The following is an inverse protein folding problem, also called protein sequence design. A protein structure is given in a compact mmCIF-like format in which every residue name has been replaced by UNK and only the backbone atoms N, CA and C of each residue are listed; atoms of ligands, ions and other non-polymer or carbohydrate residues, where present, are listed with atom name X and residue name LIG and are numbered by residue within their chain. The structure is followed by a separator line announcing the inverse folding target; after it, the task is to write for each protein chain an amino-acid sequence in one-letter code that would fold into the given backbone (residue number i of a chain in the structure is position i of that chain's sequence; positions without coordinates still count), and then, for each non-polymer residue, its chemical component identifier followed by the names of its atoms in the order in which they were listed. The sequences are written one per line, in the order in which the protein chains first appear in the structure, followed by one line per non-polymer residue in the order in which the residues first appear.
data_IF_411184154765
#
_entry.id   IF_411184154765
#
_cell.length_a   1.000
_cell.length_b   1.000
_cell.length_c   1.000
_cell.angle_alpha   90.00
_cell.angle_beta   90.00
_cell.angle_gamma   90.00
#
_symmetry.space_group_name_H-M   'P 1'
#
loop_
_entity.id
_entity.type
_entity.pdbx_description
1 polymer ?
#
# COMPACT_ATOMS: atom_id res chain seq x y z
N UNK A 1 -30.13 4.25 -23.18
CA UNK A 1 -28.93 3.83 -22.75
C UNK A 1 -28.72 3.63 -21.54
N UNK A 2 -28.70 2.00 -21.84
CA UNK A 2 -28.83 1.00 -20.56
C UNK A 2 -27.14 0.35 -20.27
N UNK A 3 -27.07 0.48 -19.01
CA UNK A 3 -25.67 0.33 -18.37
C UNK A 3 -26.07 -1.47 -17.77
N UNK A 4 -25.58 -2.45 -18.96
CA UNK A 4 -25.79 -3.69 -18.12
C UNK A 4 -25.05 -4.03 -16.94
N UNK A 5 -25.99 -4.29 -16.13
CA UNK A 5 -25.79 -5.29 -14.96
C UNK A 5 -24.87 -6.13 -15.07
N UNK A 6 -23.04 -6.17 -14.75
CA UNK A 6 -22.16 -6.60 -14.81
C UNK A 6 -22.35 -7.73 -13.52
N UNK A 7 -23.08 -8.87 -14.02
CA UNK A 7 -23.56 -9.76 -12.84
C UNK A 7 -22.04 -10.03 -11.81
N UNK A 8 -22.24 -9.71 -10.11
CA UNK A 8 -21.41 -9.51 -9.14
C UNK A 8 -20.93 -11.54 -9.29
N UNK A 9 -20.90 -12.26 -9.87
CA UNK A 9 -21.30 -14.15 -9.13
C UNK A 9 -19.87 -14.55 -10.12
N UNK A 10 -18.49 -13.74 -9.67
CA UNK A 10 -17.04 -14.83 -9.94
C UNK A 10 -16.23 -14.32 -9.67
N UNK A 11 -16.40 -13.95 -8.47
CA UNK A 11 -14.49 -14.13 -7.52
C UNK A 11 -14.53 -15.80 -7.77
N UNK A 12 -13.70 -16.23 -8.31
CA UNK A 12 -13.43 -17.63 -7.71
C UNK A 12 -12.63 -17.53 -6.68
N UNK A 13 -13.38 -18.36 -6.16
CA UNK A 13 -12.81 -18.31 -3.89
C UNK A 13 -11.24 -18.98 -4.14
N UNK A 14 -10.50 -17.98 -4.04
CA UNK A 14 -8.75 -18.44 -4.24
C UNK A 14 -8.64 -18.91 -2.62
N UNK A 15 -8.28 -20.56 -3.19
CA UNK A 15 -8.41 -21.23 -1.83
C UNK A 15 -6.80 -20.67 -1.23
N UNK A 16 -6.86 -20.06 0.36
CA UNK A 16 -6.02 -19.77 0.92
C UNK A 16 -5.01 -21.72 1.02
N UNK A 17 -3.56 -21.35 1.19
CA UNK A 17 -2.59 -20.44 1.33
C UNK A 17 -1.32 -20.97 1.51
N UNK A 18 -1.10 -20.06 0.46
CA UNK A 18 0.64 -19.27 0.24
C UNK A 18 1.16 -18.70 -1.04
N UNK A 19 0.83 -17.54 -0.72
CA UNK A 19 0.85 -16.74 -2.15
C UNK A 19 2.47 -15.97 -1.34
N UNK A 20 3.36 -16.62 -1.07
CA UNK A 20 4.57 -16.21 -1.02
C UNK A 20 5.48 -17.49 -1.42
N UNK A 21 6.49 -16.87 -2.55
CA UNK A 21 7.80 -17.75 -3.30
C UNK A 21 8.82 -17.33 -1.96
N UNK A 22 9.09 -18.85 -1.22
CA UNK A 22 9.48 -18.86 -0.12
C UNK A 22 11.16 -19.40 -0.69
N UNK A 23 11.25 -19.54 -2.01
CA UNK A 23 12.25 -19.56 -3.16
C UNK A 23 13.29 -18.96 -3.11
N UNK A 24 14.64 -18.77 -1.93
CA UNK A 24 15.49 -17.98 -1.50
C UNK A 24 16.49 -17.70 -3.59
N UNK A 25 16.20 -18.90 -3.73
CA UNK A 25 16.76 -18.45 -5.36
C UNK A 25 15.99 -17.40 -6.06
N UNK A 26 15.07 -17.36 -6.01
CA UNK A 26 13.92 -15.87 -7.16
C UNK A 26 14.38 -14.89 -6.15
N UNK A 27 14.08 -14.68 -4.86
CA UNK A 27 13.86 -13.29 -3.99
C UNK A 27 15.15 -13.93 -2.90
N UNK A 28 16.41 -13.50 -3.17
CA UNK A 28 17.47 -13.42 -1.91
C UNK A 28 16.72 -12.23 -0.86
N UNK A 29 17.03 -12.99 0.49
CA UNK A 29 16.72 -12.23 1.99
C UNK A 29 17.29 -11.47 1.67
N UNK A 30 16.51 -10.18 1.79
CA UNK A 30 16.44 -8.59 2.05
C UNK A 30 16.65 -7.98 3.46
N UNK A 31 17.82 -7.80 4.24
CA UNK A 31 18.06 -7.14 5.50
C UNK A 31 16.79 -6.19 5.75
N UNK A 32 16.02 -6.35 6.70
CA UNK A 32 15.46 -4.90 6.76
C UNK A 32 16.11 -3.43 6.91
N UNK A 33 15.43 -2.71 6.34
CA UNK A 33 15.77 -1.57 6.38
C UNK A 33 15.51 -0.14 7.56
N UNK A 34 15.84 -0.45 8.66
CA UNK A 34 15.63 1.24 9.91
C UNK A 34 16.07 2.46 8.94
N UNK A 35 14.85 3.18 9.81
CA UNK A 35 14.67 4.21 9.30
C UNK A 35 14.96 5.32 10.10
N UNK A 36 16.20 6.24 10.04
CA UNK A 36 16.34 7.34 11.01
C UNK A 36 15.37 8.20 11.77
N UNK A 37 14.08 8.50 10.09
CA UNK A 37 13.55 9.82 10.39
C UNK A 37 12.26 8.81 11.39
N UNK A 38 11.65 9.75 11.61
CA UNK A 38 10.08 8.95 12.55
C UNK A 38 8.86 8.87 11.57
N UNK A 39 8.03 8.03 11.27
CA UNK A 39 7.22 7.88 10.10
C UNK A 39 6.33 8.61 11.04
N UNK A 40 5.79 9.52 10.09
CA UNK A 40 4.82 10.90 9.94
C UNK A 40 3.68 9.89 9.60
N UNK A 41 2.40 10.02 10.09
CA UNK A 41 1.47 10.03 9.62
C UNK A 41 0.39 10.32 8.51
N UNK A 42 -0.05 9.56 8.21
CA UNK A 42 -0.74 10.30 6.75
C UNK A 42 -1.64 11.50 6.79
N UNK A 43 -2.25 11.48 8.27
CA UNK A 43 -3.04 12.56 9.10
C UNK A 43 -2.11 13.71 9.79
N UNK A 44 -1.16 13.82 10.24
CA UNK A 44 -0.55 14.24 10.49
C UNK A 44 0.29 15.79 10.29
N UNK A 45 0.01 16.63 10.87
CA UNK A 45 0.32 18.23 10.82
C UNK A 45 2.06 17.94 9.30
N UNK A 46 1.64 18.69 8.09
CA UNK A 46 2.59 18.43 7.39
C UNK A 46 4.30 19.60 7.58
N UNK A 47 5.53 18.02 7.89
CA UNK A 47 6.68 18.64 8.18
C UNK A 47 7.39 19.81 7.34
N UNK A 48 6.65 20.34 6.74
CA UNK A 48 6.87 21.70 5.43
C UNK A 48 6.66 22.79 6.41
N UNK A 49 5.49 22.71 7.60
CA UNK A 49 5.37 24.19 7.87
C UNK A 49 3.96 24.73 7.63
N UNK A 50 3.53 23.96 6.77
CA UNK A 50 1.89 24.63 6.24
C UNK A 50 1.15 24.58 6.57
N UNK A 51 0.78 23.72 7.81
CA UNK A 51 -0.32 23.48 8.43
C UNK A 51 -1.42 22.79 8.17
N UNK A 52 -1.42 21.83 6.93
CA UNK A 52 -1.89 20.90 6.29
C UNK A 52 -1.52 19.54 6.27
N UNK A 53 -2.84 18.72 6.58
CA UNK A 53 -1.95 17.32 6.61
C UNK A 53 -1.06 16.76 6.09
N UNK A 54 0.19 15.75 6.26
CA UNK A 54 0.81 15.09 5.35
C UNK A 54 0.54 14.88 3.83
N UNK A 55 -0.83 13.57 3.95
CA UNK A 55 -1.67 13.36 2.52
C UNK A 55 -2.06 14.16 1.73
N UNK A 56 -2.21 15.61 1.74
CA UNK A 56 -2.94 16.77 1.10
C UNK A 56 -1.71 17.76 0.39
N UNK A 57 -0.12 17.50 1.26
CA UNK A 57 0.52 18.02 0.71
C UNK A 57 2.13 17.54 0.47
N UNK A 58 2.74 17.02 0.94
CA UNK A 58 4.28 16.47 0.51
C UNK A 58 3.64 14.66 0.34
N UNK A 59 2.62 14.47 1.00
CA UNK A 59 2.73 12.82 1.25
C UNK A 59 1.53 12.74 -0.26
N UNK A 60 1.31 13.65 -1.07
CA UNK A 60 -0.06 14.01 -1.89
C UNK A 60 0.49 12.95 -3.12
N UNK A 61 2.08 12.34 -2.99
CA UNK A 61 2.55 11.70 -4.26
C UNK A 61 3.15 10.63 -4.07
N UNK A 62 3.61 10.58 -2.84
CA UNK A 62 4.22 9.18 -2.27
C UNK A 62 3.31 8.63 -2.18
#
# INVERSE_FOLDING_TARGET
MQIPNRAFSAYPSVKDDKSGCDDTSCCPPKTPITRDAPKIGRNDPCVCGNGRKFKKCCGKKL
#
